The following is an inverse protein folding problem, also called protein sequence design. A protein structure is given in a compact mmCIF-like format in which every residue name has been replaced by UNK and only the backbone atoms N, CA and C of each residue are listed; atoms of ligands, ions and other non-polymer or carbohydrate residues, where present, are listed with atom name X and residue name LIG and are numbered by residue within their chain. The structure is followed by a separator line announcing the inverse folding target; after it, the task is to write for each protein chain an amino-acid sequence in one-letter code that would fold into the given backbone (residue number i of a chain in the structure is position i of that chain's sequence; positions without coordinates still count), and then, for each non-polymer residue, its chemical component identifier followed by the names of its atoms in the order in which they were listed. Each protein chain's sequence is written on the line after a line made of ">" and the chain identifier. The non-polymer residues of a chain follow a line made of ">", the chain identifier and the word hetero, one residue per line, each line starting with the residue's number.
data_IF_659179800706
#
_entry.id   IF_659179800706
#
_cell.length_a   1.000
_cell.length_b   1.000
_cell.length_c   1.000
_cell.angle_alpha   90.00
_cell.angle_beta   90.00
_cell.angle_gamma   90.00
#
_symmetry.space_group_name_H-M   'P 1'
#
loop_
_entity.id
_entity.type
_entity.pdbx_description
1 polymer ?
2 non-polymer ?
3 non-polymer ?
4 non-polymer ?
5 non-polymer ?
6 water ?
#
# COMPACT_ATOMS: atom_id res chain seq x y z
N UNK A 7 19.94 9.89 -4.24
CA UNK A 7 19.41 8.98 -5.29
C UNK A 7 18.04 8.48 -4.91
N UNK A 8 17.24 8.17 -5.90
CA UNK A 8 15.89 7.68 -5.65
C UNK A 8 15.89 6.36 -4.89
N UNK A 9 14.93 6.23 -3.99
CA UNK A 9 14.78 5.02 -3.19
C UNK A 9 13.89 4.02 -3.91
N UNK A 10 14.50 2.96 -4.43
CA UNK A 10 13.81 1.97 -5.26
C UNK A 10 13.92 0.60 -4.61
N UNK A 11 12.81 -0.09 -4.52
CA UNK A 11 12.76 -1.45 -4.01
C UNK A 11 12.20 -2.37 -5.06
N UNK A 12 12.83 -3.54 -5.20
CA UNK A 12 12.46 -4.55 -6.20
C UNK A 12 12.34 -5.92 -5.56
N UNK A 13 11.30 -6.64 -5.95
CA UNK A 13 11.00 -7.96 -5.41
C UNK A 13 10.52 -8.87 -6.52
N UNK A 14 11.01 -10.10 -6.52
CA UNK A 14 10.45 -11.21 -7.30
C UNK A 14 10.13 -12.35 -6.36
N UNK A 15 8.95 -12.94 -6.51
CA UNK A 15 8.37 -13.90 -5.53
C UNK A 15 7.53 -14.93 -6.32
N UNK A 16 7.93 -16.21 -6.32
CA UNK A 16 7.17 -17.26 -7.03
C UNK A 16 6.89 -18.41 -6.10
N UNK A 17 5.65 -18.88 -6.14
CA UNK A 17 5.24 -20.11 -5.47
C UNK A 17 4.55 -21.01 -6.47
N UNK A 18 4.01 -22.12 -6.01
CA UNK A 18 3.17 -22.95 -6.91
C UNK A 18 1.83 -22.29 -7.24
N UNK A 19 1.45 -21.24 -6.50
CA UNK A 19 0.20 -20.52 -6.72
C UNK A 19 0.32 -19.28 -7.62
N UNK A 20 1.40 -18.54 -7.48
CA UNK A 20 1.52 -17.22 -8.10
C UNK A 20 2.96 -16.92 -8.52
N UNK A 21 3.10 -15.92 -9.38
CA UNK A 21 4.40 -15.38 -9.75
C UNK A 21 4.28 -13.88 -9.81
N UNK A 22 5.10 -13.17 -9.02
CA UNK A 22 4.95 -11.74 -8.83
C UNK A 22 6.29 -11.04 -9.00
N UNK A 23 6.27 -9.87 -9.64
CA UNK A 23 7.41 -8.96 -9.71
C UNK A 23 6.92 -7.55 -9.38
N UNK A 24 7.65 -6.86 -8.51
CA UNK A 24 7.32 -5.50 -8.13
C UNK A 24 8.57 -4.64 -8.13
N UNK A 25 8.41 -3.41 -8.63
CA UNK A 25 9.42 -2.37 -8.46
C UNK A 25 8.69 -1.10 -8.07
N UNK A 26 9.09 -0.52 -6.95
CA UNK A 26 8.49 0.73 -6.44
C UNK A 26 9.59 1.76 -6.26
N UNK A 27 9.35 2.97 -6.76
CA UNK A 27 10.20 4.15 -6.51
C UNK A 27 9.46 5.07 -5.55
N UNK A 28 10.00 5.24 -4.35
CA UNK A 28 9.38 6.14 -3.37
C UNK A 28 9.43 7.61 -3.79
N UNK A 29 10.44 7.92 -4.60
CA UNK A 29 10.73 9.27 -5.06
C UNK A 29 10.33 9.43 -6.51
N UNK A 30 9.20 8.85 -6.86
CA UNK A 30 8.72 8.77 -8.23
C UNK A 30 8.02 10.00 -8.74
N UNK A 31 7.49 9.81 -9.93
CA UNK A 31 6.68 10.83 -10.62
C UNK A 31 5.30 10.30 -10.99
N UNK A 32 4.83 9.30 -10.26
CA UNK A 32 3.49 8.77 -10.48
C UNK A 32 3.34 7.90 -11.70
N UNK A 33 4.39 7.19 -12.10
CA UNK A 33 4.31 6.26 -13.22
C UNK A 33 3.48 5.04 -12.79
N UNK A 34 2.40 4.81 -13.54
CA UNK A 34 1.42 3.76 -13.27
C UNK A 34 1.71 2.60 -14.23
N UNK A 35 2.08 1.44 -13.71
CA UNK A 35 2.48 0.31 -14.55
C UNK A 35 2.16 -1.03 -13.86
N UNK A 36 0.88 -1.23 -13.56
CA UNK A 36 0.40 -2.39 -12.82
C UNK A 36 -0.46 -3.30 -13.67
N UNK A 37 -0.06 -4.58 -13.69
CA UNK A 37 -0.85 -5.62 -14.36
C UNK A 37 -0.77 -6.89 -13.55
N UNK A 38 -1.78 -7.05 -12.69
CA UNK A 38 -1.83 -8.14 -11.71
C UNK A 38 -2.63 -9.36 -12.11
N UNK A 39 -3.38 -9.26 -13.21
CA UNK A 39 -4.40 -10.25 -13.54
C UNK A 39 -5.73 -9.99 -12.86
N UNK A 40 -5.81 -8.94 -12.05
CA UNK A 40 -7.01 -8.52 -11.35
C UNK A 40 -7.27 -7.07 -11.75
N UNK A 41 -8.14 -6.83 -12.74
CA UNK A 41 -8.30 -5.47 -13.26
C UNK A 41 -8.66 -4.43 -12.21
N UNK A 42 -9.53 -4.77 -11.25
CA UNK A 42 -9.91 -3.77 -10.27
C UNK A 42 -8.71 -3.35 -9.40
N UNK A 43 -7.90 -4.34 -9.03
CA UNK A 43 -6.70 -4.06 -8.27
C UNK A 43 -5.74 -3.18 -9.07
N UNK A 44 -5.62 -3.43 -10.37
CA UNK A 44 -4.80 -2.55 -11.20
C UNK A 44 -5.26 -1.09 -11.10
N UNK A 45 -6.56 -0.88 -11.18
CA UNK A 45 -7.13 0.47 -11.09
C UNK A 45 -6.82 1.11 -9.72
N UNK A 46 -6.84 0.30 -8.68
CA UNK A 46 -6.49 0.80 -7.33
C UNK A 46 -5.01 1.16 -7.22
N UNK A 47 -4.16 0.29 -7.78
CA UNK A 47 -2.72 0.58 -7.79
C UNK A 47 -2.38 1.82 -8.63
N UNK A 48 -3.19 2.10 -9.64
CA UNK A 48 -3.04 3.35 -10.38
C UNK A 48 -3.30 4.57 -9.50
N UNK A 49 -4.17 4.47 -8.50
CA UNK A 49 -4.37 5.59 -7.57
C UNK A 49 -3.14 5.78 -6.70
N UNK A 50 -2.53 4.66 -6.32
CA UNK A 50 -1.33 4.72 -5.52
C UNK A 50 -0.26 5.55 -6.25
N UNK A 51 -0.11 5.29 -7.55
CA UNK A 51 0.81 6.07 -8.38
C UNK A 51 0.34 7.53 -8.60
N UNK A 52 -0.90 7.70 -9.04
CA UNK A 52 -1.40 9.03 -9.39
C UNK A 52 -1.41 10.01 -8.23
N UNK A 53 -1.77 9.50 -7.05
CA UNK A 53 -1.95 10.36 -5.85
C UNK A 53 -0.80 10.31 -4.86
N UNK A 54 -0.11 9.19 -4.86
CA UNK A 54 1.08 9.03 -4.01
C UNK A 54 2.36 9.48 -4.67
N UNK A 55 2.34 9.56 -6.00
CA UNK A 55 3.51 9.88 -6.83
C UNK A 55 4.61 8.82 -6.78
N UNK A 56 4.29 7.65 -6.26
CA UNK A 56 5.13 6.49 -6.41
C UNK A 56 5.19 6.10 -7.86
N UNK A 57 6.34 5.60 -8.31
CA UNK A 57 6.36 4.81 -9.55
C UNK A 57 6.08 3.37 -9.14
N UNK A 58 5.02 2.81 -9.72
CA UNK A 58 4.50 1.51 -9.34
C UNK A 58 4.53 0.59 -10.54
N UNK A 59 5.43 -0.39 -10.48
CA UNK A 59 5.55 -1.43 -11.50
C UNK A 59 5.21 -2.77 -10.87
N UNK A 60 4.14 -3.39 -11.35
CA UNK A 60 3.73 -4.67 -10.81
C UNK A 60 3.35 -5.58 -11.95
N UNK A 61 3.84 -6.81 -11.90
CA UNK A 61 3.38 -7.88 -12.78
C UNK A 61 3.04 -9.08 -11.92
N UNK A 62 1.90 -9.69 -12.18
CA UNK A 62 1.57 -10.94 -11.50
C UNK A 62 0.79 -11.83 -12.40
N UNK A 63 1.01 -13.13 -12.20
CA UNK A 63 0.17 -14.18 -12.73
C UNK A 63 -0.14 -15.14 -11.60
N UNK A 64 -1.18 -15.93 -11.76
CA UNK A 64 -1.49 -16.86 -10.68
C UNK A 64 -2.79 -17.56 -10.92
N UNK A 65 -3.20 -18.27 -9.87
CA UNK A 65 -4.30 -19.23 -9.94
C UNK A 65 -5.70 -18.62 -9.77
N UNK A 66 -5.98 -17.61 -10.61
CA UNK A 66 -7.25 -16.86 -10.49
C UNK A 66 -8.52 -17.69 -10.78
N UNK A 67 -8.34 -18.82 -11.45
CA UNK A 67 -9.45 -19.80 -11.62
C UNK A 67 -9.89 -20.45 -10.31
N UNK A 68 -8.99 -20.49 -9.34
CA UNK A 68 -9.34 -20.91 -8.00
C UNK A 68 -10.02 -19.78 -7.25
N UNK A 69 -9.37 -18.62 -7.29
CA UNK A 69 -9.80 -17.46 -6.51
C UNK A 69 -8.83 -16.34 -6.91
N UNK A 70 -9.24 -15.07 -6.90
CA UNK A 70 -8.24 -13.98 -6.97
C UNK A 70 -7.36 -13.92 -5.73
N UNK A 71 -7.76 -14.62 -4.67
CA UNK A 71 -7.10 -14.51 -3.36
C UNK A 71 -5.58 -14.63 -3.36
N UNK A 72 -5.05 -15.72 -3.90
CA UNK A 72 -3.61 -15.92 -3.75
C UNK A 72 -2.84 -14.81 -4.49
N UNK A 73 -3.30 -14.47 -5.70
CA UNK A 73 -2.65 -13.37 -6.46
C UNK A 73 -2.69 -12.07 -5.65
N UNK A 74 -3.87 -11.72 -5.15
CA UNK A 74 -4.05 -10.48 -4.41
C UNK A 74 -3.08 -10.40 -3.22
N UNK A 75 -3.05 -11.49 -2.46
CA UNK A 75 -2.18 -11.58 -1.28
C UNK A 75 -0.71 -11.47 -1.66
N UNK A 76 -0.31 -12.20 -2.69
CA UNK A 76 1.10 -12.26 -3.04
C UNK A 76 1.60 -10.95 -3.66
N UNK A 77 0.73 -10.27 -4.39
CA UNK A 77 1.04 -8.93 -4.85
C UNK A 77 1.26 -8.01 -3.64
N UNK A 78 0.37 -8.05 -2.68
CA UNK A 78 0.48 -7.21 -1.50
C UNK A 78 1.73 -7.50 -0.70
N UNK A 79 2.04 -8.79 -0.51
CA UNK A 79 3.25 -9.18 0.23
C UNK A 79 4.48 -8.60 -0.46
N UNK A 80 4.54 -8.75 -1.79
CA UNK A 80 5.71 -8.27 -2.53
C UNK A 80 5.80 -6.73 -2.52
N UNK A 81 4.67 -6.04 -2.62
CA UNK A 81 4.69 -4.59 -2.50
C UNK A 81 5.23 -4.18 -1.13
N UNK A 82 4.77 -4.85 -0.08
CA UNK A 82 5.28 -4.53 1.26
C UNK A 82 6.77 -4.71 1.39
N UNK A 83 7.30 -5.80 0.84
CA UNK A 83 8.74 -6.04 0.88
C UNK A 83 9.47 -4.97 0.06
N UNK A 84 8.92 -4.61 -1.10
CA UNK A 84 9.55 -3.56 -1.92
C UNK A 84 9.62 -2.24 -1.18
N UNK A 85 8.56 -1.90 -0.47
CA UNK A 85 8.55 -0.70 0.36
C UNK A 85 9.63 -0.78 1.45
N UNK A 86 9.68 -1.92 2.14
CA UNK A 86 10.71 -2.12 3.17
C UNK A 86 12.11 -1.93 2.61
N UNK A 87 12.39 -2.54 1.47
CA UNK A 87 13.71 -2.42 0.85
C UNK A 87 14.01 -0.96 0.46
N UNK A 88 13.06 -0.32 -0.17
CA UNK A 88 13.27 1.07 -0.59
C UNK A 88 13.49 2.01 0.60
N UNK A 89 12.78 1.77 1.71
CA UNK A 89 12.86 2.62 2.88
C UNK A 89 14.18 2.52 3.61
N UNK A 90 14.82 1.36 3.58
CA UNK A 90 16.10 1.21 4.26
C UNK A 90 16.01 1.50 5.74
N UNK A 91 16.97 2.30 6.24
CA UNK A 91 17.04 2.66 7.65
C UNK A 91 16.03 3.74 8.05
N UNK A 92 15.33 4.32 7.08
CA UNK A 92 14.26 5.26 7.37
C UNK A 92 14.80 6.58 7.97
N UNK A 93 16.05 6.91 7.65
CA UNK A 93 16.60 8.17 8.13
C UNK A 93 16.00 9.36 7.39
N UNK A 94 15.72 10.41 8.15
CA UNK A 94 15.34 11.68 7.56
C UNK A 94 13.92 11.84 7.05
N UNK A 95 13.08 10.83 7.28
CA UNK A 95 11.71 10.82 6.74
C UNK A 95 10.72 11.37 7.75
N UNK A 96 9.54 11.73 7.21
CA UNK A 96 8.45 12.18 8.07
C UNK A 96 7.94 11.07 8.97
N UNK A 97 7.99 9.82 8.52
CA UNK A 97 7.64 8.58 9.26
C UNK A 97 6.13 8.36 9.38
N UNK A 98 5.42 9.39 9.79
CA UNK A 98 3.98 9.36 9.99
C UNK A 98 3.28 9.99 8.79
N UNK A 99 2.14 9.42 8.43
CA UNK A 99 1.24 9.98 7.42
C UNK A 99 -0.19 9.90 7.89
N UNK A 100 -0.98 10.88 7.49
CA UNK A 100 -2.34 11.01 7.96
C UNK A 100 -3.15 11.76 6.93
N UNK A 101 -4.15 11.12 6.36
CA UNK A 101 -4.96 11.79 5.36
C UNK A 101 -6.34 11.14 5.28
N UNK A 102 -7.35 11.99 5.10
CA UNK A 102 -8.71 11.56 4.82
C UNK A 102 -9.13 12.04 3.45
N UNK A 103 -9.51 11.10 2.59
CA UNK A 103 -9.90 11.39 1.22
C UNK A 103 -11.35 10.97 0.97
N UNK A 104 -12.12 11.79 0.28
CA UNK A 104 -13.43 11.36 -0.17
C UNK A 104 -13.37 10.79 -1.56
N UNK A 105 -14.42 10.07 -1.92
CA UNK A 105 -14.79 9.86 -3.31
C UNK A 105 -16.31 9.91 -3.28
N UNK A 106 -16.84 11.03 -3.73
CA UNK A 106 -18.27 11.29 -3.68
C UNK A 106 -18.75 11.08 -2.23
N UNK A 107 -19.72 10.19 -2.00
CA UNK A 107 -20.29 10.00 -0.68
C UNK A 107 -19.36 9.24 0.29
N UNK A 108 -18.35 8.57 -0.24
CA UNK A 108 -17.39 7.85 0.61
C UNK A 108 -16.34 8.76 1.19
N UNK A 109 -15.90 8.43 2.38
CA UNK A 109 -14.90 9.21 3.11
C UNK A 109 -14.09 8.27 3.97
N UNK A 110 -12.78 8.19 3.71
CA UNK A 110 -11.93 7.20 4.35
C UNK A 110 -10.70 7.88 4.94
N UNK A 111 -10.49 7.64 6.25
CA UNK A 111 -9.32 8.14 6.94
C UNK A 111 -8.26 7.07 7.01
N UNK A 112 -7.04 7.41 6.57
CA UNK A 112 -5.89 6.54 6.71
C UNK A 112 -4.80 7.25 7.53
N UNK A 113 -4.33 6.56 8.57
CA UNK A 113 -3.20 7.02 9.37
C UNK A 113 -2.20 5.89 9.42
N UNK A 114 -0.91 6.22 9.23
CA UNK A 114 0.10 5.19 9.25
C UNK A 114 1.40 5.69 9.86
N UNK A 115 2.17 4.73 10.36
CA UNK A 115 3.46 4.96 10.98
C UNK A 115 4.40 3.93 10.40
N UNK A 116 5.47 4.39 9.75
CA UNK A 116 6.51 3.52 9.21
C UNK A 116 7.49 3.10 10.34
N UNK A 117 6.92 2.35 11.26
CA UNK A 117 7.50 2.00 12.58
C UNK A 117 8.44 0.83 12.59
N UNK A 118 8.28 -0.05 11.61
CA UNK A 118 8.87 -1.37 11.65
C UNK A 118 8.00 -2.42 12.33
N UNK A 119 6.89 -2.01 12.90
CA UNK A 119 5.99 -2.92 13.64
C UNK A 119 4.71 -3.09 12.84
N UNK A 120 4.44 -4.31 12.32
CA UNK A 120 3.24 -4.46 11.52
C UNK A 120 1.98 -4.43 12.37
N UNK A 121 1.00 -3.69 11.92
CA UNK A 121 -0.35 -3.72 12.52
C UNK A 121 -1.34 -3.14 11.53
N UNK A 122 -2.50 -3.79 11.36
CA UNK A 122 -3.60 -3.23 10.61
C UNK A 122 -4.81 -3.06 11.51
N UNK A 123 -5.30 -1.84 11.57
CA UNK A 123 -6.63 -1.53 12.10
C UNK A 123 -7.51 -1.20 10.92
N UNK A 124 -8.66 -1.85 10.81
CA UNK A 124 -9.49 -1.76 9.61
C UNK A 124 -10.94 -1.97 9.98
N UNK A 125 -11.78 -1.04 9.57
CA UNK A 125 -13.21 -1.18 9.89
C UNK A 125 -14.14 -0.98 8.71
N UNK A 126 -13.62 -1.12 7.49
CA UNK A 126 -14.48 -0.95 6.32
C UNK A 126 -15.63 -1.96 6.35
N UNK A 127 -16.78 -1.51 5.88
CA UNK A 127 -17.96 -2.33 5.70
C UNK A 127 -18.42 -2.08 4.28
N UNK A 128 -17.98 -2.96 3.39
CA UNK A 128 -18.19 -2.81 1.95
C UNK A 128 -19.49 -3.55 1.64
N UNK A 129 -20.54 -2.86 1.15
CA UNK A 129 -21.87 -3.48 1.18
C UNK A 129 -22.18 -4.47 0.10
N UNK A 130 -21.29 -4.67 -0.86
CA UNK A 130 -21.49 -5.69 -1.89
C UNK A 130 -20.29 -6.62 -1.91
N UNK A 131 -20.54 -7.82 -2.42
CA UNK A 131 -19.54 -8.88 -2.40
C UNK A 131 -18.56 -8.85 -3.58
N UNK A 132 -18.97 -8.29 -4.71
CA UNK A 132 -18.13 -8.22 -5.91
C UNK A 132 -18.25 -6.83 -6.51
N UNK A 133 -17.09 -6.22 -6.75
CA UNK A 133 -16.99 -4.96 -7.46
C UNK A 133 -16.36 -5.37 -8.81
N UNK A 134 -17.13 -5.27 -9.88
CA UNK A 134 -16.72 -5.96 -11.10
C UNK A 134 -16.66 -7.45 -10.78
N UNK A 135 -15.51 -8.08 -11.03
CA UNK A 135 -15.26 -9.46 -10.65
C UNK A 135 -14.43 -9.61 -9.37
N UNK A 136 -14.14 -8.50 -8.71
CA UNK A 136 -13.21 -8.50 -7.56
C UNK A 136 -13.97 -8.68 -6.24
N UNK A 137 -13.57 -9.73 -5.53
CA UNK A 137 -14.11 -10.06 -4.20
C UNK A 137 -13.70 -9.01 -3.20
N UNK A 138 -14.70 -8.33 -2.62
CA UNK A 138 -14.41 -7.20 -1.74
C UNK A 138 -13.79 -7.58 -0.41
N UNK A 139 -13.83 -8.85 -0.03
CA UNK A 139 -13.04 -9.28 1.16
C UNK A 139 -11.54 -9.10 0.95
N UNK A 140 -11.12 -9.08 -0.32
CA UNK A 140 -9.71 -9.04 -0.63
C UNK A 140 -9.06 -7.68 -0.36
N UNK A 141 -9.84 -6.64 -0.16
CA UNK A 141 -9.32 -5.32 0.16
C UNK A 141 -8.59 -5.37 1.52
N UNK A 142 -9.28 -5.89 2.54
CA UNK A 142 -8.66 -6.00 3.84
C UNK A 142 -7.39 -6.81 3.75
N UNK A 143 -7.47 -7.93 3.02
CA UNK A 143 -6.32 -8.82 2.93
C UNK A 143 -5.13 -8.15 2.23
N UNK A 144 -5.41 -7.33 1.22
CA UNK A 144 -4.33 -6.58 0.55
C UNK A 144 -3.57 -5.73 1.57
N UNK A 145 -4.31 -4.95 2.36
CA UNK A 145 -3.63 -4.10 3.32
C UNK A 145 -2.95 -4.87 4.43
N UNK A 146 -3.57 -5.97 4.89
CA UNK A 146 -2.95 -6.76 5.96
C UNK A 146 -1.63 -7.35 5.50
N UNK A 147 -1.61 -7.90 4.30
CA UNK A 147 -0.40 -8.53 3.78
C UNK A 147 0.69 -7.48 3.54
N UNK A 148 0.31 -6.33 3.00
CA UNK A 148 1.25 -5.25 2.75
C UNK A 148 1.89 -4.79 4.07
N UNK A 149 1.07 -4.60 5.10
CA UNK A 149 1.63 -4.18 6.43
C UNK A 149 2.61 -5.22 6.99
N UNK A 150 2.26 -6.49 6.79
CA UNK A 150 3.04 -7.56 7.38
C UNK A 150 4.45 -7.61 6.87
N UNK A 151 4.67 -7.37 5.58
CA UNK A 151 6.02 -7.39 5.01
C UNK A 151 6.70 -6.03 5.01
N UNK A 152 5.95 -4.93 5.02
CA UNK A 152 6.57 -3.60 5.07
C UNK A 152 6.98 -3.17 6.47
N UNK A 153 6.37 -3.76 7.50
CA UNK A 153 6.56 -3.28 8.87
C UNK A 153 5.99 -1.87 9.07
N UNK A 154 4.71 -1.77 8.76
CA UNK A 154 3.91 -0.56 8.83
C UNK A 154 2.81 -0.72 9.87
N UNK A 155 2.58 0.32 10.66
CA UNK A 155 1.36 0.45 11.45
C UNK A 155 0.36 1.23 10.61
N UNK A 156 -0.80 0.65 10.33
CA UNK A 156 -1.76 1.22 9.40
C UNK A 156 -3.17 1.13 9.98
N UNK A 157 -3.86 2.26 10.00
CA UNK A 157 -5.27 2.32 10.40
C UNK A 157 -6.07 2.87 9.24
N UNK A 158 -7.17 2.19 8.94
CA UNK A 158 -8.11 2.54 7.88
C UNK A 158 -9.50 2.62 8.50
N UNK A 159 -10.09 3.80 8.42
CA UNK A 159 -11.39 4.06 9.07
C UNK A 159 -12.39 4.54 8.04
N UNK A 160 -13.51 3.86 7.95
CA UNK A 160 -14.63 4.26 7.08
C UNK A 160 -15.48 5.27 7.83
N UNK A 161 -15.46 6.51 7.36
CA UNK A 161 -16.25 7.60 7.95
C UNK A 161 -17.60 7.76 7.28
N UNK A 162 -17.67 7.40 6.01
CA UNK A 162 -18.92 7.47 5.24
C UNK A 162 -18.71 6.61 3.99
N UNK A 163 -19.82 6.26 3.35
CA UNK A 163 -19.75 5.57 2.07
C UNK A 163 -20.84 4.55 1.90
N UNK A 164 -21.23 4.38 0.65
CA UNK A 164 -22.23 3.37 0.27
C UNK A 164 -21.81 2.57 -0.95
N UNK A 165 -21.34 3.23 -1.99
CA UNK A 165 -20.93 2.55 -3.20
C UNK A 165 -19.60 1.84 -2.97
N UNK A 166 -19.54 0.54 -3.26
CA UNK A 166 -18.37 -0.24 -2.93
C UNK A 166 -17.10 0.24 -3.64
N UNK A 167 -17.22 0.57 -4.92
CA UNK A 167 -16.07 1.12 -5.68
C UNK A 167 -15.61 2.44 -5.07
N UNK A 168 -16.55 3.29 -4.68
CA UNK A 168 -16.16 4.55 -4.03
C UNK A 168 -15.43 4.33 -2.71
N UNK A 169 -15.95 3.40 -1.89
CA UNK A 169 -15.31 3.11 -0.61
C UNK A 169 -13.89 2.62 -0.81
N UNK A 170 -13.72 1.65 -1.72
CA UNK A 170 -12.40 1.05 -1.90
C UNK A 170 -11.42 2.05 -2.52
N UNK A 171 -11.88 2.77 -3.52
CA UNK A 171 -11.00 3.71 -4.20
C UNK A 171 -10.62 4.89 -3.32
N UNK A 172 -11.57 5.39 -2.51
CA UNK A 172 -11.21 6.44 -1.54
C UNK A 172 -10.15 5.92 -0.58
N UNK A 173 -10.25 4.65 -0.19
CA UNK A 173 -9.24 4.03 0.69
C UNK A 173 -7.86 4.10 0.05
N UNK A 174 -7.75 3.68 -1.21
CA UNK A 174 -6.46 3.71 -1.90
C UNK A 174 -5.94 5.13 -2.09
N UNK A 175 -6.82 6.10 -2.34
CA UNK A 175 -6.38 7.49 -2.44
C UNK A 175 -5.86 8.03 -1.13
N UNK A 176 -6.59 7.76 -0.05
CA UNK A 176 -6.16 8.22 1.28
C UNK A 176 -4.84 7.56 1.68
N UNK A 177 -4.76 6.24 1.44
CA UNK A 177 -3.53 5.50 1.70
C UNK A 177 -2.35 6.06 0.90
N UNK A 178 -2.59 6.32 -0.38
CA UNK A 178 -1.53 6.86 -1.23
C UNK A 178 -1.00 8.18 -0.69
N UNK A 179 -1.90 9.06 -0.27
CA UNK A 179 -1.49 10.38 0.24
C UNK A 179 -0.81 10.28 1.59
N UNK A 180 -1.32 9.42 2.46
CA UNK A 180 -0.68 9.20 3.75
C UNK A 180 0.71 8.58 3.60
N UNK A 181 0.84 7.61 2.70
CA UNK A 181 2.12 6.95 2.50
C UNK A 181 3.13 7.90 1.84
N UNK A 182 2.66 8.71 0.90
CA UNK A 182 3.50 9.76 0.31
C UNK A 182 4.07 10.66 1.42
N UNK A 183 3.19 11.16 2.28
CA UNK A 183 3.60 12.03 3.36
C UNK A 183 4.65 11.35 4.26
N UNK A 184 4.38 10.10 4.66
CA UNK A 184 5.24 9.40 5.59
C UNK A 184 6.63 9.14 5.01
N UNK A 185 6.67 8.82 3.71
CA UNK A 185 7.91 8.47 3.03
C UNK A 185 8.74 9.67 2.62
N UNK A 186 8.13 10.84 2.52
CA UNK A 186 8.83 12.03 2.12
C UNK A 186 9.83 12.49 3.18
N UNK A 187 10.81 13.27 2.71
CA UNK A 187 11.80 13.88 3.58
C UNK A 187 11.16 14.84 4.59
N UNK A 188 11.63 14.78 5.83
CA UNK A 188 11.27 15.77 6.84
C UNK A 188 12.30 16.89 6.68
N UNK A 189 11.86 18.10 6.27
CA UNK A 189 12.83 19.15 5.95
C UNK A 189 13.60 19.73 7.11
N UNK A 190 13.19 19.41 8.33
CA UNK A 190 13.86 19.96 9.48
C UNK A 190 14.73 19.00 10.24
N UNK A 191 14.61 17.70 10.02
CA UNK A 191 15.30 16.79 10.95
C UNK A 191 16.72 16.36 10.64
N UNK A 192 17.26 16.94 9.60
CA UNK A 192 18.67 16.79 9.31
C UNK A 192 19.17 15.40 9.09
N UNK A 193 18.35 14.59 8.45
CA UNK A 193 18.72 13.22 8.17
C UNK A 193 18.78 12.25 9.35
N UNK A 194 18.34 12.66 10.52
CA UNK A 194 18.36 11.78 11.67
C UNK A 194 17.26 10.70 11.58
N UNK A 195 17.42 9.62 12.30
CA UNK A 195 16.36 8.61 12.45
C UNK A 195 15.21 9.21 13.24
N UNK A 196 13.97 9.12 12.74
CA UNK A 196 12.86 9.73 13.48
C UNK A 196 12.30 8.77 14.53
N UNK A 197 13.09 8.51 15.55
CA UNK A 197 12.72 7.67 16.66
C UNK A 197 13.54 7.99 17.87
N UNK A 198 12.88 8.13 19.02
CA UNK A 198 13.59 8.32 20.28
C UNK A 198 14.47 7.14 20.68
N UNK A 199 14.21 5.95 20.13
CA UNK A 199 14.98 4.76 20.53
C UNK A 199 16.19 4.53 19.64
N UNK A 200 16.34 5.37 18.61
CA UNK A 200 17.56 5.41 17.79
C UNK A 200 17.61 4.52 16.57
N UNK A 201 16.53 3.80 16.30
CA UNK A 201 16.48 2.83 15.20
C UNK A 201 15.01 2.56 14.90
N UNK A 202 14.73 2.20 13.65
CA UNK A 202 13.40 1.72 13.24
C UNK A 202 13.69 0.39 12.54
N UNK A 203 12.99 -0.68 12.94
CA UNK A 203 13.28 -2.00 12.35
C UNK A 203 12.04 -2.87 12.28
N UNK A 204 12.00 -3.76 11.31
CA UNK A 204 10.92 -4.76 11.20
C UNK A 204 11.20 -5.92 12.17
N UNK A 205 12.36 -5.92 12.85
CA UNK A 205 12.66 -6.99 13.84
C UNK A 205 12.94 -6.44 15.25
#
# INVERSE_FOLDING_TARGET
>A
MASPIESARIGEVKRETKETNVSVKINLDGHGVSDSSTGIPFLDHMLDQLASHGLFDVHVRATGDTHIDDHHTNEDVALAIGTALLKALGERKGINRFGDFTAPLDEALIHVSLDLSGRPYLGYNLEIPTQRVGTYDTQLVEHFFQSLVNTSGMTLHIRQLAGKNSHHIIEATFKAFARALRQATESDPRRGGTIPSSKGVLSRS
#
